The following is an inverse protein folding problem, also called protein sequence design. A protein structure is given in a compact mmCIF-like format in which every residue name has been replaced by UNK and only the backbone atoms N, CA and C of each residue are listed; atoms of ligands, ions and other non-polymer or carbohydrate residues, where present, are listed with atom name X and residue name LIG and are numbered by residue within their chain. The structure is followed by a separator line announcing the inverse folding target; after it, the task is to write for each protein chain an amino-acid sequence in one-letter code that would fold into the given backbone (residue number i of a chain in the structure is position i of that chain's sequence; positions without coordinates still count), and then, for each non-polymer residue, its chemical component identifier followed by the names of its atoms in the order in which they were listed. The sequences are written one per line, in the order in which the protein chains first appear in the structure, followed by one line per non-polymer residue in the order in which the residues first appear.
data_IF_901936323095
#
_entry.id   IF_901936323095
#
_cell.length_a   1.000
_cell.length_b   1.000
_cell.length_c   1.000
_cell.angle_alpha   90.00
_cell.angle_beta   90.00
_cell.angle_gamma   90.00
#
_symmetry.space_group_name_H-M   'P 1'
#
loop_
_entity.id
_entity.type
_entity.pdbx_description
1 polymer ?
#
# COMPACT_ATOMS: atom_id res chain seq x y z
N UNK A 1 39.56 -32.99 -105.24
CA UNK A 1 37.81 -32.53 -104.67
C UNK A 1 36.92 -33.36 -104.21
N UNK A 2 36.73 -34.83 -104.61
CA UNK A 2 36.09 -35.92 -104.11
C UNK A 2 36.96 -36.79 -102.62
N UNK A 3 38.61 -36.63 -102.75
CA UNK A 3 39.08 -36.96 -101.81
C UNK A 3 39.40 -36.13 -100.66
N UNK A 4 39.50 -34.68 -100.98
CA UNK A 4 39.39 -33.62 -99.80
C UNK A 4 38.58 -33.63 -98.89
N UNK A 5 36.85 -33.57 -99.76
CA UNK A 5 36.08 -34.00 -98.98
C UNK A 5 35.42 -34.72 -98.00
N UNK A 6 36.26 -35.90 -97.96
CA UNK A 6 36.08 -37.05 -97.42
C UNK A 6 36.72 -36.60 -96.51
N UNK A 7 37.79 -36.35 -96.16
CA UNK A 7 39.07 -36.15 -95.21
C UNK A 7 38.54 -35.42 -94.27
N UNK A 8 37.76 -34.00 -95.24
CA UNK A 8 37.26 -32.83 -94.24
C UNK A 8 35.90 -33.49 -93.54
N UNK A 9 35.08 -34.31 -93.21
CA UNK A 9 34.44 -35.23 -93.42
C UNK A 9 34.76 -36.10 -91.94
N UNK A 10 35.88 -37.12 -92.08
CA UNK A 10 36.49 -37.96 -91.26
C UNK A 10 36.34 -36.96 -89.68
N UNK A 11 37.48 -35.94 -89.92
CA UNK A 11 37.71 -35.06 -88.85
C UNK A 11 37.03 -34.23 -88.32
N UNK A 12 35.84 -34.08 -89.66
CA UNK A 12 34.77 -33.46 -88.76
C UNK A 12 33.98 -34.24 -87.37
N UNK A 13 33.89 -35.73 -88.34
CA UNK A 13 32.82 -36.56 -87.29
C UNK A 13 33.81 -37.11 -85.67
N UNK A 14 35.32 -36.73 -86.36
CA UNK A 14 36.39 -37.52 -85.05
C UNK A 14 36.00 -36.67 -83.77
N UNK A 15 35.91 -34.91 -84.24
CA UNK A 15 35.98 -34.06 -83.48
C UNK A 15 35.25 -34.00 -82.96
N UNK A 16 33.57 -34.08 -83.17
CA UNK A 16 32.02 -34.42 -82.77
C UNK A 16 31.94 -35.46 -81.87
N UNK A 17 32.88 -36.77 -82.04
CA UNK A 17 32.79 -37.80 -81.18
C UNK A 17 33.55 -37.15 -79.75
N UNK A 18 35.28 -36.64 -80.18
CA UNK A 18 35.32 -35.87 -79.20
C UNK A 18 35.58 -35.02 -78.31
N UNK A 19 34.49 -34.36 -78.65
CA UNK A 19 33.85 -33.53 -78.28
C UNK A 19 32.37 -33.88 -77.04
N UNK A 20 32.00 -35.32 -77.96
CA UNK A 20 30.93 -35.68 -77.53
C UNK A 20 31.29 -36.40 -76.39
N UNK A 21 32.49 -37.53 -76.15
CA UNK A 21 32.98 -38.28 -75.36
C UNK A 21 33.60 -36.89 -73.98
N UNK A 22 34.03 -35.69 -74.04
CA UNK A 22 34.80 -34.82 -73.27
C UNK A 22 33.36 -34.56 -72.21
N UNK A 23 32.00 -33.92 -73.05
CA UNK A 23 30.36 -33.89 -72.45
C UNK A 23 29.97 -34.99 -71.36
N UNK A 24 30.15 -36.05 -72.23
CA UNK A 24 29.90 -37.26 -71.36
C UNK A 24 30.60 -37.63 -70.07
N UNK A 25 32.21 -37.54 -70.04
CA UNK A 25 32.82 -37.71 -69.15
C UNK A 25 32.60 -36.37 -68.00
N UNK A 26 32.65 -35.15 -68.21
CA UNK A 26 32.22 -33.84 -67.47
C UNK A 26 30.93 -34.44 -66.84
N UNK A 27 30.19 -34.72 -67.82
CA UNK A 27 28.76 -34.87 -66.76
C UNK A 27 28.80 -36.14 -65.98
N UNK A 28 29.37 -37.08 -66.21
CA UNK A 28 29.68 -38.67 -65.21
C UNK A 28 30.18 -37.83 -64.04
N UNK A 29 31.56 -37.14 -64.05
CA UNK A 29 31.98 -36.55 -63.03
C UNK A 29 31.46 -35.76 -62.05
N UNK A 30 30.76 -34.76 -62.72
CA UNK A 30 29.49 -33.93 -61.92
C UNK A 30 28.53 -34.73 -61.04
N UNK A 31 28.07 -35.55 -61.61
CA UNK A 31 27.12 -37.05 -61.20
C UNK A 31 27.34 -37.69 -60.18
N UNK A 32 28.91 -38.02 -60.26
CA UNK A 32 29.81 -38.90 -59.09
C UNK A 32 30.00 -37.88 -58.04
N UNK A 33 30.29 -36.38 -58.27
CA UNK A 33 30.29 -35.22 -56.93
C UNK A 33 28.88 -34.98 -56.78
N UNK A 34 28.17 -35.02 -57.25
CA UNK A 34 27.02 -34.40 -56.57
C UNK A 34 26.43 -36.07 -56.01
N UNK A 35 26.68 -37.18 -56.40
CA UNK A 35 26.45 -37.90 -55.75
C UNK A 35 26.91 -38.33 -53.95
N UNK A 36 28.12 -38.10 -54.09
CA UNK A 36 28.69 -38.10 -53.00
C UNK A 36 28.61 -37.02 -51.98
N UNK A 37 28.18 -35.96 -52.71
CA UNK A 37 27.79 -34.62 -51.53
C UNK A 37 26.52 -34.75 -50.81
N UNK A 38 25.55 -35.32 -51.59
CA UNK A 38 24.19 -35.62 -51.69
C UNK A 38 24.83 -36.84 -50.49
N UNK A 39 25.32 -38.18 -50.74
CA UNK A 39 25.05 -38.89 -49.00
C UNK A 39 26.41 -38.67 -48.13
N UNK A 40 27.02 -37.59 -48.19
CA UNK A 40 27.52 -36.72 -47.09
C UNK A 40 26.43 -36.19 -46.15
N UNK A 41 26.29 -35.18 -47.12
CA UNK A 41 24.81 -34.23 -46.58
C UNK A 41 23.53 -34.93 -45.79
N UNK A 42 23.73 -36.52 -46.99
CA UNK A 42 22.46 -37.16 -46.51
C UNK A 42 22.88 -37.81 -44.57
N UNK A 43 23.87 -37.63 -44.52
CA UNK A 43 24.93 -38.55 -42.98
C UNK A 43 24.83 -37.21 -42.11
N UNK A 44 25.40 -36.44 -42.30
CA UNK A 44 25.49 -35.08 -41.84
C UNK A 44 24.04 -34.66 -41.19
N UNK A 45 22.89 -34.79 -42.13
CA UNK A 45 21.30 -34.71 -41.94
C UNK A 45 20.98 -35.51 -40.81
N UNK A 46 21.06 -36.87 -41.03
CA UNK A 46 20.77 -38.26 -39.94
C UNK A 46 21.43 -37.99 -38.81
N UNK A 47 22.69 -37.49 -38.56
CA UNK A 47 23.01 -37.71 -37.30
C UNK A 47 22.58 -35.90 -36.52
N UNK A 48 22.77 -35.09 -37.03
CA UNK A 48 22.03 -34.19 -36.96
C UNK A 48 20.53 -34.14 -35.67
N UNK A 49 19.23 -35.07 -36.88
CA UNK A 49 18.18 -35.49 -36.72
C UNK A 49 18.29 -36.74 -34.78
N UNK A 50 19.48 -37.07 -35.28
CA UNK A 50 19.54 -37.93 -33.99
C UNK A 50 19.70 -37.50 -32.79
N UNK A 51 20.59 -36.34 -33.38
CA UNK A 51 21.10 -35.53 -32.00
C UNK A 51 20.12 -34.30 -31.47
N UNK A 52 19.23 -33.99 -32.09
CA UNK A 52 17.94 -33.39 -32.16
C UNK A 52 17.27 -34.14 -31.27
N UNK A 53 16.29 -35.23 -31.50
CA UNK A 53 16.00 -36.13 -31.02
C UNK A 53 16.30 -36.33 -29.21
N UNK A 54 17.58 -36.90 -29.06
CA UNK A 54 18.10 -36.99 -27.96
C UNK A 54 18.32 -36.06 -27.02
N UNK A 55 18.52 -34.67 -27.46
CA UNK A 55 18.04 -33.42 -26.83
C UNK A 55 17.03 -32.87 -26.19
N UNK A 56 15.61 -33.08 -27.25
CA UNK A 56 14.60 -32.88 -27.41
C UNK A 56 13.81 -33.94 -26.14
N UNK A 57 14.61 -35.14 -26.14
CA UNK A 57 14.36 -36.16 -25.20
C UNK A 57 14.50 -36.06 -22.94
N UNK A 58 15.89 -35.42 -23.49
CA UNK A 58 16.40 -34.75 -22.42
C UNK A 58 15.59 -33.76 -21.80
N UNK A 59 15.51 -32.85 -23.02
CA UNK A 59 14.43 -31.57 -22.59
C UNK A 59 12.65 -31.92 -21.82
N UNK A 60 12.29 -32.86 -22.14
CA UNK A 60 10.96 -33.51 -22.28
C UNK A 60 10.89 -34.27 -21.01
N UNK A 61 11.96 -34.83 -20.48
CA UNK A 61 12.53 -35.41 -19.23
C UNK A 61 12.49 -34.13 -18.21
N UNK A 62 13.60 -33.28 -18.69
CA UNK A 62 13.95 -32.94 -17.30
C UNK A 62 12.73 -31.35 -16.99
N UNK A 63 12.18 -31.02 -18.15
CA UNK A 63 10.49 -30.40 -17.75
C UNK A 63 9.28 -31.26 -17.25
N UNK A 64 9.18 -32.79 -17.02
CA UNK A 64 8.48 -33.22 -16.59
C UNK A 64 8.85 -33.08 -15.24
N UNK A 65 10.32 -33.90 -14.85
CA UNK A 65 10.15 -33.43 -13.31
C UNK A 65 10.46 -32.38 -12.69
N UNK A 66 10.57 -31.13 -13.42
CA UNK A 66 10.23 -29.62 -12.66
C UNK A 66 8.58 -29.34 -12.42
N UNK A 67 8.34 -30.32 -13.43
CA UNK A 67 6.37 -30.41 -13.00
C UNK A 67 6.20 -31.01 -11.76
N UNK A 68 6.60 -32.28 -11.97
CA UNK A 68 6.30 -33.06 -11.13
C UNK A 68 6.87 -32.55 -9.56
N UNK A 69 7.57 -31.71 -9.47
CA UNK A 69 8.56 -31.14 -8.06
C UNK A 69 7.17 -29.79 -7.97
N UNK A 70 6.91 -29.17 -9.00
CA UNK A 70 6.24 -27.91 -8.84
C UNK A 70 4.68 -27.87 -7.86
N UNK A 71 4.36 -29.14 -8.89
CA UNK A 71 2.89 -29.97 -8.12
C UNK A 71 2.97 -31.04 -6.90
N UNK A 72 4.36 -31.25 -6.31
CA UNK A 72 4.43 -31.45 -4.53
C UNK A 72 4.47 -30.67 -4.41
N UNK A 73 5.39 -29.45 -4.64
CA UNK A 73 5.23 -28.60 -3.52
C UNK A 73 3.73 -27.70 -3.23
N UNK A 74 3.19 -27.04 -4.23
CA UNK A 74 2.26 -26.86 -4.75
C UNK A 74 0.78 -27.47 -3.61
N UNK A 75 1.09 -29.21 -3.65
CA UNK A 75 0.25 -29.95 -2.32
C UNK A 75 0.36 -30.17 -1.43
N UNK A 76 2.24 -29.47 -0.95
CA UNK A 76 2.45 -29.64 0.52
C UNK A 76 1.81 -28.35 0.85
N UNK A 77 2.31 -26.87 0.30
CA UNK A 77 1.71 -26.00 0.35
C UNK A 77 -0.26 -26.08 0.61
N UNK A 78 -0.69 -26.32 0.03
CA UNK A 78 -2.27 -26.63 0.02
C UNK A 78 -2.91 -26.88 1.01
N UNK A 79 -1.68 -28.57 1.83
CA UNK A 79 -2.13 -28.72 3.69
C UNK A 79 -2.18 -27.69 4.40
N UNK A 80 -0.75 -27.10 4.04
CA UNK A 80 -0.07 -26.50 4.87
C UNK A 80 -1.37 -25.00 5.34
N UNK A 81 -1.79 -24.58 3.98
CA UNK A 81 -2.72 -23.95 4.13
C UNK A 81 -4.05 -24.45 4.73
N UNK A 82 -4.43 -25.63 4.59
CA UNK A 82 -5.77 -26.10 5.16
C UNK A 82 -5.46 -26.28 6.81
N UNK A 83 -4.04 -26.76 7.01
CA UNK A 83 -4.04 -26.50 8.34
C UNK A 83 -3.92 -24.66 9.42
N UNK A 84 -3.44 -24.00 8.45
CA UNK A 84 -3.44 -22.56 9.11
C UNK A 84 -4.83 -22.62 8.66
N UNK A 85 -6.02 -22.42 7.66
CA UNK A 85 -7.23 -22.25 7.97
C UNK A 85 -7.67 -22.67 8.73
N UNK A 86 -7.80 -24.24 9.36
CA UNK A 86 -8.28 -24.76 10.49
C UNK A 86 -8.37 -23.57 11.89
N UNK A 87 -7.06 -23.64 11.77
CA UNK A 87 -6.39 -23.26 12.83
C UNK A 87 -6.97 -21.55 13.46
N UNK A 88 -7.33 -20.70 12.36
CA UNK A 88 -7.43 -19.51 12.39
C UNK A 88 -9.19 -19.57 12.40
N UNK A 89 -10.14 -20.17 12.01
CA UNK A 89 -11.60 -20.77 11.93
C UNK A 89 -11.79 -21.51 13.56
N UNK A 90 -10.79 -22.02 14.19
CA UNK A 90 -11.29 -22.55 15.84
C UNK A 90 -10.81 -20.87 16.87
N UNK A 91 -9.72 -20.14 15.69
CA UNK A 91 -9.66 -19.00 17.00
C UNK A 91 -10.79 -17.53 16.56
N UNK A 92 -11.02 -17.46 16.01
CA UNK A 92 -12.19 -17.06 15.63
C UNK A 92 -13.70 -17.39 16.26
N UNK A 93 -13.95 -18.71 16.03
CA UNK A 93 -15.13 -19.22 16.40
C UNK A 93 -14.67 -19.12 18.34
N UNK A 94 -13.64 -19.37 18.65
CA UNK A 94 -13.34 -18.80 20.05
C UNK A 94 -13.58 -17.31 20.52
N UNK A 95 -12.53 -16.37 20.25
CA UNK A 95 -13.24 -15.01 20.12
C UNK A 95 -14.47 -14.60 19.76
N UNK A 96 -14.86 -14.85 18.93
CA UNK A 96 -16.31 -14.96 19.14
C UNK A 96 -17.54 -14.57 20.00
N UNK A 97 -17.48 -16.24 20.38
CA UNK A 97 -17.99 -16.62 21.97
C UNK A 97 -17.54 -15.67 23.03
N UNK A 98 -16.13 -15.39 23.15
CA UNK A 98 -15.96 -14.87 23.76
C UNK A 98 -16.63 -13.15 24.20
N UNK A 99 -16.50 -13.08 23.15
CA UNK A 99 -17.15 -11.29 22.67
C UNK A 99 -18.26 -11.67 22.99
N UNK A 100 -19.17 -12.29 22.55
CA UNK A 100 -20.56 -12.45 23.22
C UNK A 100 -20.98 -12.49 24.46
N UNK A 101 -19.95 -13.56 25.37
CA UNK A 101 -20.11 -13.34 26.65
C UNK A 101 -19.62 -11.95 27.54
N UNK A 102 -18.56 -11.57 27.07
CA UNK A 102 -18.38 -9.90 27.69
C UNK A 102 -19.56 -8.88 27.15
N UNK A 103 -20.06 -9.00 26.06
CA UNK A 103 -21.48 -8.37 25.74
C UNK A 103 -21.98 -8.56 26.49
N UNK A 104 -22.63 -9.79 27.28
CA UNK A 104 -24.10 -10.31 27.58
C UNK A 104 -23.23 -9.92 29.10
N UNK A 105 -22.62 -9.59 29.98
CA UNK A 105 -22.02 -9.72 31.16
C UNK A 105 -22.10 -7.64 30.85
N UNK A 106 -21.88 -7.35 30.12
CA UNK A 106 -21.96 -5.18 29.95
C UNK A 106 -23.20 -5.39 29.89
N UNK A 107 -23.81 -5.83 29.74
CA UNK A 107 -25.43 -5.90 29.32
C UNK A 107 -26.26 -5.69 30.71
N UNK A 108 -25.90 -6.67 30.93
CA UNK A 108 -26.04 -7.20 32.93
C UNK A 108 -25.99 -5.89 33.84
N UNK A 109 -24.61 -5.77 33.77
CA UNK A 109 -24.00 -4.67 34.46
C UNK A 109 -24.65 -3.00 33.69
N UNK A 110 -24.75 -2.78 32.92
CA UNK A 110 -25.77 -1.65 32.42
C UNK A 110 -26.87 -1.57 32.91
N UNK A 111 -27.65 -2.75 33.42
CA UNK A 111 -29.09 -3.50 33.47
C UNK A 111 -29.28 -2.33 35.09
N UNK A 112 -28.36 -3.39 35.70
CA UNK A 112 -28.22 -3.43 37.30
C UNK A 112 -27.46 -1.73 37.51
N UNK A 113 -26.55 -0.73 36.77
CA UNK A 113 -26.60 0.72 37.34
C UNK A 113 -27.61 1.30 36.66
N UNK A 114 -28.36 1.21 35.41
CA UNK A 114 -29.74 2.01 34.98
C UNK A 114 -31.30 2.04 36.44
N UNK A 115 -30.88 0.73 36.87
CA UNK A 115 -31.88 0.69 37.84
C UNK A 115 -31.50 1.09 39.15
N UNK A 116 -30.10 1.43 39.80
CA UNK A 116 -29.36 1.76 41.05
C UNK A 116 -29.17 3.59 41.00
N UNK A 117 -29.11 4.01 39.89
CA UNK A 117 -28.84 5.27 39.53
C UNK A 117 -30.00 6.14 40.06
N UNK A 118 -31.03 6.15 39.29
CA UNK A 118 -31.93 6.84 39.99
C UNK A 118 -32.49 6.91 41.56
N UNK A 119 -32.27 6.01 42.02
CA UNK A 119 -32.01 5.87 43.68
C UNK A 119 -31.18 6.54 44.41
N UNK A 120 -29.75 6.28 44.01
CA UNK A 120 -28.49 7.34 44.48
C UNK A 120 -28.64 8.38 44.14
N UNK A 121 -28.93 8.93 42.96
CA UNK A 121 -29.12 10.42 42.73
C UNK A 121 -30.39 11.02 44.02
N UNK A 122 -31.76 9.72 44.13
CA UNK A 122 -32.41 10.63 44.55
C UNK A 122 -32.27 10.67 46.23
N UNK A 123 -31.32 9.75 46.62
CA UNK A 123 -30.61 9.46 48.20
C UNK A 123 -29.67 10.57 48.06
N UNK A 124 -28.83 11.22 47.37
CA UNK A 124 -27.93 12.56 47.55
C UNK A 124 -28.64 13.58 47.26
N UNK A 125 -29.71 13.72 46.80
CA UNK A 125 -30.77 14.49 46.58
C UNK A 125 -31.33 15.49 48.39
N UNK A 126 -31.62 14.02 49.03
CA UNK A 126 -32.21 14.49 49.99
C UNK A 126 -31.09 14.40 51.50
N UNK A 127 -30.29 13.82 51.07
CA UNK A 127 -29.07 13.96 51.79
C UNK A 127 -28.04 15.78 51.80
N UNK A 128 -28.48 16.34 50.69
CA UNK A 128 -27.89 18.16 50.22
C UNK A 128 -29.17 18.58 50.88
N UNK A 129 -30.87 18.38 51.06
CA UNK A 129 -31.81 18.66 51.55
C UNK A 129 -31.49 19.16 52.91
N UNK A 130 -31.16 17.54 53.65
CA UNK A 130 -31.02 18.08 54.93
C UNK A 130 -29.79 18.89 55.33
N UNK A 131 -28.60 18.75 54.79
CA UNK A 131 -27.87 19.79 54.94
C UNK A 131 -27.79 21.13 54.64
N UNK A 132 -28.42 21.64 53.68
CA UNK A 132 -28.99 22.29 53.13
C UNK A 132 -29.76 23.43 55.05
N UNK A 133 -30.92 22.17 54.87
CA UNK A 133 -31.87 22.92 56.23
C UNK A 133 -31.26 23.23 57.57
N UNK A 134 -29.99 22.13 58.10
CA UNK A 134 -29.10 22.48 59.02
C UNK A 134 -28.44 23.90 58.56
N UNK A 135 -27.67 23.92 57.86
CA UNK A 135 -27.06 25.11 57.32
C UNK A 135 -27.75 26.51 57.13
N UNK A 136 -29.36 26.27 57.18
CA UNK A 136 -30.30 27.96 57.22
C UNK A 136 -30.14 27.63 58.85
N UNK A 137 -30.59 26.78 59.45
CA UNK A 137 -30.99 26.83 61.01
C UNK A 137 -29.58 27.58 61.23
N UNK A 138 -28.38 26.97 61.28
CA UNK A 138 -26.88 27.62 61.84
C UNK A 138 -26.94 28.99 61.59
N UNK A 139 -27.29 29.66 60.32
CA UNK A 139 -27.06 30.85 59.26
C UNK A 139 -27.91 32.00 60.53
N UNK A 140 -29.58 31.26 60.59
CA UNK A 140 -30.28 31.85 61.37
C UNK A 140 -29.96 31.91 63.04
N UNK A 141 -29.37 31.16 63.62
CA UNK A 141 -28.62 31.05 64.85
C UNK A 141 -27.39 31.99 65.05
N UNK A 142 -26.50 32.31 64.04
CA UNK A 142 -25.62 33.28 63.94
C UNK A 142 -25.95 34.64 63.97
N UNK A 143 -27.14 34.71 62.67
CA UNK A 143 -27.67 36.27 62.66
C UNK A 143 -28.29 36.71 64.11
N UNK A 144 -29.33 35.42 64.84
CA UNK A 144 -29.59 35.83 66.24
C UNK A 144 -28.72 36.16 67.18
N UNK A 145 -27.60 35.80 67.11
CA UNK A 145 -26.34 36.14 67.82
C UNK A 145 -25.81 37.23 67.70
N UNK A 146 -25.46 38.00 66.43
CA UNK A 146 -25.13 39.20 66.20
C UNK A 146 -26.54 39.95 66.34
N UNK A 147 -27.40 40.09 66.27
CA UNK A 147 -28.57 40.89 67.00
C UNK A 147 -28.18 41.27 67.93
N UNK A 148 -28.07 39.98 68.77
CA UNK A 148 -28.15 40.32 70.88
C UNK A 148 -26.93 40.88 70.75
N UNK A 149 -26.03 40.66 70.03
CA UNK A 149 -24.74 41.50 70.49
C UNK A 149 -24.71 43.05 69.70
N UNK A 150 -25.29 43.31 69.33
CA UNK A 150 -25.43 44.64 68.34
C UNK A 150 -26.26 45.71 69.48
N UNK A 151 -27.43 44.98 70.19
CA UNK A 151 -27.87 45.55 71.18
C UNK A 151 -27.26 45.44 72.28
N UNK A 152 -26.44 44.93 72.66
CA UNK A 152 -25.03 44.93 74.01
C UNK A 152 -24.25 46.01 73.81
N UNK A 153 -23.93 46.65 72.99
CA UNK A 153 -22.61 47.32 72.29
C UNK A 153 -23.47 48.71 71.83
N UNK A 154 -24.71 48.79 72.07
CA UNK A 154 -25.43 49.69 71.84
C UNK A 154 -25.99 51.07 73.06
N UNK A 155 -25.33 50.37 74.12
CA UNK A 155 -25.70 51.63 75.25
C UNK A 155 -24.28 52.34 75.82
N UNK A 156 -23.34 52.28 74.92
CA UNK A 156 -22.22 53.07 75.14
C UNK A 156 -21.44 53.97 74.01
N UNK A 157 -22.52 54.88 73.58
CA UNK A 157 -21.72 56.32 73.43
C UNK A 157 -22.31 57.42 72.92
N UNK A 158 -22.52 58.19 73.19
CA UNK A 158 -22.86 59.50 72.89
C UNK A 158 -22.43 60.33 71.19
N UNK A 159 -23.24 60.16 70.18
CA UNK A 159 -23.26 61.10 69.17
C UNK A 159 -21.85 61.72 68.39
N UNK A 160 -22.28 60.74 67.10
CA UNK A 160 -21.49 61.53 66.19
C UNK A 160 -22.04 61.67 64.79
N UNK A 161 -21.81 62.11 63.22
CA UNK A 161 -22.88 62.00 62.59
C UNK A 161 -22.31 61.15 61.00
N UNK A 162 -23.96 60.27 60.34
CA UNK A 162 -24.16 59.97 59.23
C UNK A 162 -22.98 59.48 57.88
N UNK A 163 -22.86 58.61 57.64
CA UNK A 163 -23.18 57.69 56.48
C UNK A 163 -22.04 57.78 55.45
N UNK A 164 -21.82 56.86 54.30
CA UNK A 164 -22.11 55.48 54.00
C UNK A 164 -21.22 54.87 53.60
N UNK A 165 -20.88 53.25 53.30
CA UNK A 165 -20.46 52.34 53.20
C UNK A 165 -20.83 51.18 53.55
N UNK A 166 -22.34 50.56 53.62
CA UNK A 166 -22.25 49.05 53.84
C UNK A 166 -23.25 48.31 53.16
N UNK A 167 -22.98 48.92 51.70
CA UNK A 167 -23.42 48.24 50.25
C UNK A 167 -22.19 46.95 49.92
N UNK A 168 -21.35 46.87 50.14
CA UNK A 168 -19.81 46.43 49.21
C UNK A 168 -19.57 44.94 50.69
N UNK A 169 -20.49 44.91 51.32
CA UNK A 169 -19.91 43.38 52.34
C UNK A 169 -21.15 42.59 51.98
N UNK A 170 -22.28 42.96 51.38
CA UNK A 170 -22.99 41.91 51.13
C UNK A 170 -23.08 41.13 49.29
N UNK A 171 -22.01 41.40 48.39
CA UNK A 171 -21.61 40.87 47.43
C UNK A 171 -20.02 39.96 47.23
N UNK A 172 -19.94 39.16 48.36
CA UNK A 172 -18.70 38.55 48.57
C UNK A 172 -18.70 36.78 49.09
N UNK A 173 -20.52 36.71 49.10
CA UNK A 173 -20.04 34.97 49.70
C UNK A 173 -21.54 34.82 48.34
N UNK A 174 -20.73 34.06 47.43
CA UNK A 174 -20.90 33.13 46.33
C UNK A 174 -21.04 31.45 47.08
N UNK A 175 -22.07 30.58 47.50
CA UNK A 175 -22.31 29.37 48.09
C UNK A 175 -21.14 28.40 46.71
N UNK A 176 -20.04 28.10 47.05
CA UNK A 176 -19.75 26.93 46.56
C UNK A 176 -20.22 26.04 46.35
N UNK A 177 -20.74 25.40 44.95
CA UNK A 177 -21.59 24.25 44.84
C UNK A 177 -20.23 23.06 44.81
N UNK A 178 -21.17 22.05 45.15
CA UNK A 178 -19.91 20.79 45.58
C UNK A 178 -19.50 20.33 44.30
N UNK A 179 -18.52 20.83 43.87
CA UNK A 179 -17.65 20.01 42.46
C UNK A 179 -17.54 18.40 42.75
N UNK A 180 -18.70 17.64 42.45
CA UNK A 180 -18.34 16.49 42.79
C UNK A 180 -16.98 16.18 41.95
N UNK A 181 -15.93 15.33 42.48
CA UNK A 181 -14.61 15.26 41.57
C UNK A 181 -15.06 13.96 40.85
N UNK A 182 -14.93 14.21 39.46
CA UNK A 182 -14.80 13.55 38.79
C UNK A 182 -13.48 12.88 38.68
N UNK A 183 -13.10 11.11 39.10
CA UNK A 183 -11.99 10.98 38.74
C UNK A 183 -10.78 11.28 37.54
N UNK A 184 -9.88 12.22 37.37
CA UNK A 184 -9.06 12.45 36.54
C UNK A 184 -8.00 11.39 36.71
N UNK A 185 -8.17 10.27 35.66
CA UNK A 185 -7.02 9.14 36.12
C UNK A 185 -6.40 10.04 34.56
N UNK A 186 -4.90 10.32 35.04
CA UNK A 186 -3.89 10.48 34.27
C UNK A 186 -3.92 9.55 32.79
N UNK A 187 -3.46 11.52 31.86
CA UNK A 187 -3.55 10.46 29.89
C UNK A 187 -2.79 11.70 29.67
N UNK A 188 -1.42 11.64 29.59
CA UNK A 188 -0.64 12.65 29.47
C UNK A 188 -1.11 13.54 28.06
N UNK A 189 -0.82 14.37 27.89
CA UNK A 189 -0.78 15.85 26.92
C UNK A 189 0.51 16.03 26.86
N UNK A 190 1.35 16.40 25.64
CA UNK A 190 2.59 16.76 25.41
C UNK A 190 2.52 18.08 25.38
N UNK A 191 3.36 18.98 26.28
CA UNK A 191 3.36 20.36 26.16
C UNK A 191 3.51 21.20 24.78
N UNK A 192 2.73 22.72 24.60
CA UNK A 192 3.37 23.57 23.55
C UNK A 192 3.82 24.69 24.35
N UNK A 193 4.68 24.58 23.74
CA UNK A 193 5.91 26.12 24.26
C UNK A 193 5.70 27.01 23.29
N UNK A 194 6.21 28.29 23.37
CA UNK A 194 5.44 29.93 22.93
C UNK A 194 6.31 29.73 21.88
N UNK A 195 5.55 30.77 20.17
CA UNK A 195 6.42 30.97 19.72
C UNK A 195 6.82 32.00 19.44
N UNK A 196 8.19 31.38 18.56
CA UNK A 196 8.61 32.25 17.88
C UNK A 196 10.12 31.33 17.00
N UNK A 197 9.91 31.76 15.40
CA UNK A 197 11.30 31.60 14.81
C UNK A 197 11.47 30.16 14.27
N UNK A 198 11.22 29.77 12.90
CA UNK A 198 11.42 29.24 11.46
C UNK A 198 12.52 27.86 11.92
N UNK A 199 11.28 27.05 11.93
CA UNK A 199 12.26 25.77 11.03
C UNK A 199 10.65 25.15 10.28
N UNK A 200 10.63 25.32 9.23
CA UNK A 200 10.30 24.69 8.05
C UNK A 200 10.19 23.39 8.24
N UNK A 201 9.11 22.60 9.33
CA UNK A 201 8.42 21.14 9.24
C UNK A 201 8.15 20.57 7.97
N UNK A 202 8.57 19.81 7.23
CA UNK A 202 7.32 18.85 6.13
C UNK A 202 6.50 18.43 7.23
N UNK A 203 5.83 18.34 6.50
CA UNK A 203 4.82 17.11 7.26
C UNK A 203 3.29 18.26 6.91
N UNK A 204 2.81 17.03 6.21
CA UNK A 204 1.21 17.65 5.93
C UNK A 204 0.33 18.56 4.81
N UNK A 205 0.53 18.53 3.87
CA UNK A 205 -0.41 19.04 2.80
C UNK A 205 -0.62 19.10 1.58
N UNK A 206 -0.07 18.20 1.02
CA UNK A 206 0.07 17.95 -0.60
C UNK A 206 -1.41 17.69 -1.09
N UNK A 207 -2.03 18.89 -1.32
CA UNK A 207 -3.46 18.83 -1.91
C UNK A 207 -3.25 17.72 -3.18
N UNK A 208 -4.55 16.92 -2.76
CA UNK A 208 -5.02 15.88 -3.78
C UNK A 208 -5.33 16.56 -5.20
N UNK A 209 -5.33 17.90 -5.00
CA UNK A 209 -5.69 18.19 -6.44
C UNK A 209 -4.63 18.50 -7.21
N UNK A 210 -3.10 18.73 -6.93
CA UNK A 210 -1.77 18.92 -6.97
C UNK A 210 -1.54 17.83 -8.01
N UNK A 211 -2.10 16.17 -7.13
CA UNK A 211 -1.95 14.83 -8.06
C UNK A 211 -2.69 14.91 -8.85
N UNK A 212 -3.75 15.40 -8.91
CA UNK A 212 -4.48 15.69 -9.61
C UNK A 212 -4.31 15.73 -10.90
N UNK A 213 -3.74 17.43 -10.92
CA UNK A 213 -3.36 18.32 -11.98
C UNK A 213 -2.06 17.55 -12.65
N UNK A 214 -1.00 17.20 -11.98
CA UNK A 214 0.00 15.86 -12.17
C UNK A 214 -0.41 15.51 -13.15
N UNK A 215 -1.78 14.43 -12.95
CA UNK A 215 -2.40 12.83 -13.33
C UNK A 215 -2.75 13.92 -14.82
N UNK A 216 -3.35 14.80 -14.98
CA UNK A 216 -4.18 15.41 -15.86
C UNK A 216 -3.38 16.34 -17.05
N UNK A 217 -1.72 16.08 -16.11
CA UNK A 217 -0.63 17.09 -17.34
C UNK A 217 0.47 15.86 -17.81
N UNK A 218 0.27 14.10 -17.50
CA UNK A 218 0.59 13.19 -17.97
C UNK A 218 -0.39 12.51 -19.00
N UNK A 219 -1.21 13.03 -19.06
CA UNK A 219 -2.30 12.13 -20.06
C UNK A 219 -2.53 13.98 -21.12
N UNK A 220 -1.85 14.00 -21.77
CA UNK A 220 -2.52 15.20 -22.67
C UNK A 220 -3.87 15.30 -23.00
N UNK A 221 -4.76 16.29 -23.57
CA UNK A 221 -5.99 16.48 -23.32
C UNK A 221 -6.72 15.13 -24.50
N UNK A 222 -6.95 14.51 -23.78
CA UNK A 222 -7.32 13.03 -24.41
C UNK A 222 -9.06 13.01 -24.06
N UNK A 223 -9.98 13.31 -25.24
CA UNK A 223 -11.55 13.55 -25.14
C UNK A 223 -11.58 11.76 -24.98
N UNK A 224 -11.43 10.68 -23.83
CA UNK A 224 -11.82 9.28 -23.68
C UNK A 224 -13.40 9.85 -23.22
N UNK A 225 -14.14 8.58 -24.18
CA UNK A 225 -15.77 8.56 -23.54
C UNK A 225 -15.94 8.11 -22.46
N UNK A 226 -16.74 8.13 -21.28
CA UNK A 226 -16.60 7.21 -19.83
C UNK A 226 -16.56 6.16 -20.23
N UNK A 227 -15.38 5.19 -19.62
CA UNK A 227 -15.65 3.93 -19.75
C UNK A 227 -16.72 3.26 -18.77
N UNK A 228 -16.97 1.92 -19.73
CA UNK A 228 -17.99 1.59 -19.05
C UNK A 228 -17.70 0.74 -17.30
N UNK A 229 -18.14 0.14 -16.56
CA UNK A 229 -17.91 -0.45 -14.83
C UNK A 229 -17.35 -1.04 -14.98
N UNK A 230 -17.16 -2.39 -15.41
CA UNK A 230 -16.27 -3.52 -15.92
C UNK A 230 -15.09 -3.37 -16.75
N UNK A 231 -15.11 -2.33 -17.23
CA UNK A 231 -13.82 -1.86 -18.47
C UNK A 231 -12.87 -1.11 -17.53
N UNK A 232 -13.33 -0.21 -16.63
CA UNK A 232 -12.91 0.78 -15.25
C UNK A 232 -12.47 -0.55 -14.44
N UNK A 233 -13.25 -1.51 -14.02
CA UNK A 233 -12.39 -2.23 -12.97
C UNK A 233 -11.47 -3.28 -13.55
N UNK A 234 -11.42 -3.68 -14.87
CA UNK A 234 -10.42 -4.36 -15.59
C UNK A 234 -9.21 -3.67 -15.68
N UNK A 235 -9.19 -2.39 -16.50
CA UNK A 235 -8.11 -1.43 -16.69
C UNK A 235 -7.28 -1.07 -14.95
N UNK A 236 -8.30 -1.01 -14.32
CA UNK A 236 -7.59 -0.20 -12.91
C UNK A 236 -6.97 -1.51 -12.48
N UNK A 237 -7.55 -3.16 -12.29
CA UNK A 237 -6.80 -4.03 -11.99
C UNK A 237 -5.41 -4.77 -12.69
N UNK A 238 -5.46 -4.24 -14.14
CA UNK A 238 -4.00 -4.21 -14.46
C UNK A 238 -2.86 -3.48 -14.39
N UNK A 239 -3.45 -2.13 -14.32
CA UNK A 239 -2.43 -1.10 -13.77
C UNK A 239 -2.03 -1.24 -12.34
N UNK A 240 -3.07 -1.56 -11.66
CA UNK A 240 -2.53 -2.18 -10.43
C UNK A 240 -1.22 -3.25 -10.26
N UNK A 241 -1.35 -4.42 -11.45
CA UNK A 241 -0.66 -5.80 -11.78
C UNK A 241 0.66 -5.26 -11.84
N UNK A 242 0.49 -3.79 -12.61
CA UNK A 242 1.98 -3.58 -13.18
C UNK A 242 2.41 -2.45 -12.67
N UNK A 243 1.52 -2.05 -11.99
CA UNK A 243 2.13 -0.97 -10.66
C UNK A 243 3.11 -1.94 -9.96
N UNK A 244 2.55 -2.79 -9.58
CA UNK A 244 3.21 -3.93 -8.27
C UNK A 244 4.12 -4.92 -8.88
N UNK A 245 4.70 -5.05 -10.40
CA UNK A 245 5.23 -5.79 -10.93
C UNK A 245 6.93 -4.45 -11.14
N UNK A 246 6.05 -3.63 -11.43
CA UNK A 246 7.43 -2.47 -11.29
C UNK A 246 8.24 -1.99 -10.25
N UNK A 247 6.89 -2.02 -9.15
CA UNK A 247 7.85 -2.14 -7.60
C UNK A 247 8.74 -2.66 -7.13
N UNK A 248 8.24 -4.00 -7.90
CA UNK A 248 9.52 -5.21 -7.76
C UNK A 248 10.75 -5.16 -8.35
N UNK A 249 10.80 -4.58 -9.53
CA UNK A 249 11.56 -4.16 -10.78
C UNK A 249 12.71 -2.97 -9.81
N UNK A 250 11.58 -2.25 -9.19
CA UNK A 250 12.58 -0.88 -8.28
C UNK A 250 13.55 -1.11 -7.20
N UNK A 251 12.54 -2.41 -6.14
CA UNK A 251 13.12 -3.10 -5.15
C UNK A 251 14.47 -3.49 -5.27
N UNK A 252 14.37 -4.38 -6.73
CA UNK A 252 15.18 -5.10 -7.05
C UNK A 252 16.77 -4.60 -7.79
N UNK A 253 16.75 -3.38 -8.65
CA UNK A 253 17.55 -2.31 -8.66
C UNK A 253 17.72 -1.38 -7.31
N UNK A 254 17.44 -1.41 -6.14
CA UNK A 254 17.68 -0.53 -5.23
C UNK A 254 18.43 -1.35 -4.37
N UNK A 255 18.52 -2.92 -3.95
CA UNK A 255 19.25 -3.46 -3.52
C UNK A 255 19.86 -4.83 -4.27
N UNK A 256 21.16 -5.16 -3.71
CA UNK A 256 21.78 -6.77 -4.33
C UNK A 256 20.88 -7.76 -3.60
N UNK A 257 19.41 -8.07 -4.44
CA UNK A 257 18.05 -9.55 -4.26
C UNK A 257 17.87 -9.01 -2.69
N UNK A 258 16.43 -8.99 -2.81
CA UNK A 258 15.03 -9.62 -2.09
C UNK A 258 15.61 -10.55 -1.37
N UNK A 259 15.25 -9.94 0.20
CA UNK A 259 15.27 -10.79 1.24
C UNK A 259 14.57 -12.19 0.42
N UNK A 260 14.48 -13.32 0.68
CA UNK A 260 13.62 -14.88 0.60
C UNK A 260 12.44 -14.46 1.30
N UNK A 261 12.63 -14.20 2.46
CA UNK A 261 11.32 -13.72 3.18
C UNK A 261 10.43 -12.48 2.73
N UNK A 262 10.53 -11.70 2.34
CA UNK A 262 9.31 -10.77 1.64
C UNK A 262 9.07 -11.26 0.35
N UNK A 263 10.04 -12.45 -0.44
CA UNK A 263 9.74 -13.20 -1.55
C UNK A 263 8.00 -14.05 -1.10
N UNK A 264 8.12 -15.12 -0.09
CA UNK A 264 7.57 -15.84 0.65
C UNK A 264 6.18 -14.91 1.02
N UNK A 265 5.85 -13.85 1.80
CA UNK A 265 5.10 -13.50 1.87
C UNK A 265 4.16 -13.03 0.60
N UNK A 266 4.75 -12.35 -0.10
CA UNK A 266 4.20 -11.58 -1.46
C UNK A 266 4.01 -12.88 -2.50
N UNK A 267 4.29 -14.05 -2.15
CA UNK A 267 4.10 -15.50 -3.30
C UNK A 267 2.84 -16.17 -2.10
N UNK A 268 2.49 -15.75 -0.80
CA UNK A 268 1.88 -15.88 0.07
C UNK A 268 -0.06 -15.08 0.13
N UNK A 269 0.03 -13.97 -0.52
CA UNK A 269 -0.98 -13.35 -1.01
C UNK A 269 -0.48 -12.05 -0.20
N UNK A 270 0.14 -11.78 0.96
CA UNK A 270 0.40 -10.43 1.01
C UNK A 270 1.27 -9.10 0.33
N UNK A 271 -0.11 -8.70 -0.60
CA UNK A 271 0.12 -7.66 -1.52
C UNK A 271 0.74 -6.43 -0.52
N UNK A 272 1.59 -5.72 -1.06
CA UNK A 272 1.99 -4.43 -0.33
C UNK A 272 3.45 -5.05 0.48
N UNK A 273 3.91 -5.47 0.79
CA UNK A 273 5.22 -6.04 1.45
C UNK A 273 5.97 -5.03 1.12
N UNK A 274 6.69 -4.79 0.18
CA UNK A 274 7.92 -4.20 -0.27
C UNK A 274 7.47 -2.48 -0.64
N UNK A 275 6.32 -2.11 -0.63
CA UNK A 275 5.63 -0.78 -0.77
C UNK A 275 5.57 -0.52 0.82
N UNK A 276 6.02 -1.62 1.85
CA UNK A 276 5.71 -0.96 3.61
C UNK A 276 7.29 -1.32 3.53
N UNK A 277 8.17 -1.87 3.43
CA UNK A 277 9.11 -1.60 3.81
C UNK A 277 10.06 -0.57 3.09
N UNK A 278 10.02 -0.66 1.62
CA UNK A 278 10.62 0.92 1.15
C UNK A 278 10.60 2.20 2.08
N UNK A 279 9.28 1.86 2.65
CA UNK A 279 9.10 3.05 3.67
C UNK A 279 9.53 3.23 5.32
N UNK A 280 9.48 1.59 5.66
CA UNK A 280 9.98 1.75 6.88
C UNK A 280 11.76 1.39 7.44
N UNK A 281 12.44 1.41 5.77
CA UNK A 281 13.70 1.73 5.59
C UNK A 281 14.06 2.95 5.56
N UNK A 282 14.94 3.73 7.17
CA UNK A 282 15.35 4.71 7.07
C UNK A 282 14.96 5.81 6.06
N UNK A 283 13.99 6.90 6.14
CA UNK A 283 13.36 7.24 4.56
C UNK A 283 14.24 8.50 4.21
N UNK A 284 15.02 8.49 5.03
CA UNK A 284 16.54 9.22 4.63
C UNK A 284 17.19 9.05 3.32
N UNK A 285 18.33 7.99 4.03
CA UNK A 285 18.98 6.84 3.37
C UNK A 285 18.47 6.61 1.58
N UNK A 286 17.03 5.83 1.89
CA UNK A 286 16.36 5.45 1.16
C UNK A 286 16.08 6.86 -0.08
N UNK A 287 15.48 7.74 0.10
CA UNK A 287 15.27 8.85 -0.65
C UNK A 287 16.47 9.24 -1.27
N UNK A 288 17.92 9.32 -0.85
CA UNK A 288 19.07 9.92 -1.43
C UNK A 288 19.66 8.70 -2.17
N UNK A 289 19.42 7.07 -2.13
CA UNK A 289 19.93 6.18 -2.94
C UNK A 289 18.81 6.30 -4.16
N UNK A 290 17.25 6.51 -3.85
CA UNK A 290 16.85 6.55 -5.03
C UNK A 290 16.87 7.89 -6.13
N UNK A 291 17.81 8.99 -5.20
CA UNK A 291 18.04 10.21 -5.42
C UNK A 291 19.35 9.97 -6.96
N UNK A 292 20.34 9.34 -5.94
CA UNK A 292 21.40 9.16 -6.81
C UNK A 292 21.43 8.34 -7.82
N UNK A 293 20.63 7.32 -7.48
CA UNK A 293 20.67 6.13 -8.43
C UNK A 293 19.44 6.40 -10.04
N UNK A 294 18.57 7.37 -9.74
CA UNK A 294 17.67 8.09 -10.39
C UNK A 294 18.89 8.74 -11.38
N UNK A 295 19.41 9.59 -10.77
CA UNK A 295 20.79 10.63 -11.57
C UNK A 295 21.58 9.66 -12.58
N UNK A 296 22.13 8.50 -11.67
CA UNK A 296 23.27 7.62 -12.67
C UNK A 296 23.00 6.75 -13.34
N UNK A 297 21.12 6.08 -13.27
CA UNK A 297 20.65 5.10 -14.18
C UNK A 297 19.68 5.65 -14.93
N UNK A 298 19.69 5.32 -16.05
CA UNK A 298 18.80 5.76 -16.73
C UNK A 298 17.52 4.76 -17.06
N UNK A 299 17.99 3.35 -17.09
CA UNK A 299 16.92 2.13 -16.92
C UNK A 299 16.26 2.36 -15.73
N UNK A 300 16.80 2.64 -14.30
CA UNK A 300 15.82 3.15 -13.38
C UNK A 300 15.25 4.19 -13.76
N UNK A 301 15.68 5.31 -13.98
CA UNK A 301 14.85 6.56 -14.21
C UNK A 301 13.84 5.98 -15.43
N UNK A 302 13.53 5.42 -15.88
CA UNK A 302 12.37 4.83 -17.04
C UNK A 302 11.45 4.51 -16.24
N UNK A 303 11.95 3.15 -15.80
CA UNK A 303 11.07 2.46 -14.15
C UNK A 303 10.46 3.80 -13.67
N UNK A 304 11.41 3.86 -12.74
CA UNK A 304 10.26 5.53 -11.87
C UNK A 304 9.24 6.04 -12.46
N UNK A 305 9.71 6.68 -14.14
CA UNK A 305 8.71 7.68 -14.35
C UNK A 305 7.75 6.88 -15.10
N UNK A 306 7.95 5.28 -15.49
CA UNK A 306 6.70 4.72 -15.90
C UNK A 306 6.12 3.88 -14.64
N UNK A 307 6.81 4.31 -13.60
CA UNK A 307 5.61 3.95 -12.09
C UNK A 307 4.85 5.24 -12.30
N UNK A 308 5.39 6.49 -12.48
CA UNK A 308 4.29 7.79 -11.86
C UNK A 308 3.65 8.04 -12.64
N UNK A 309 3.78 7.58 -14.28
CA UNK A 309 2.51 7.99 -14.99
C UNK A 309 1.59 6.77 -14.80
N UNK A 310 2.26 5.52 -14.27
CA UNK A 310 1.01 4.75 -14.48
C UNK A 310 0.32 4.97 -13.43
N UNK A 311 0.45 5.15 -11.86
CA UNK A 311 -0.35 5.77 -10.66
C UNK A 311 -1.26 6.70 -10.34
N UNK A 312 -0.35 8.11 -11.94
CA UNK A 312 -1.09 9.26 -12.23
C UNK A 312 -2.62 8.79 -12.98
N UNK A 313 -2.19 7.58 -13.77
CA UNK A 313 -3.26 7.27 -14.93
C UNK A 313 -4.71 6.77 -13.99
N UNK A 314 -3.94 5.68 -13.36
CA UNK A 314 -5.10 4.99 -12.01
C UNK A 314 -5.89 5.88 -11.13
N UNK A 315 -5.13 7.44 -10.63
CA UNK A 315 -5.69 8.29 -10.00
C UNK A 315 -6.69 9.16 -10.79
N UNK A 316 -6.65 9.29 -12.09
CA UNK A 316 -7.53 10.08 -13.11
C UNK A 316 -8.59 9.36 -12.99
N UNK A 317 -8.06 7.57 -13.29
CA UNK A 317 -9.27 7.07 -13.70
C UNK A 317 -9.95 7.08 -11.96
N UNK A 318 -9.47 6.96 -11.43
CA UNK A 318 -10.29 6.91 -10.06
C UNK A 318 -11.40 8.08 -9.79
N UNK A 319 -10.42 9.32 -10.10
CA UNK A 319 -11.22 10.64 -10.01
C UNK A 319 -12.16 10.81 -10.19
N UNK A 320 -12.71 10.36 -11.99
CA UNK A 320 -13.77 10.70 -12.84
C UNK A 320 -15.06 10.10 -12.66
N UNK A 321 -14.56 8.43 -11.98
CA UNK A 321 -15.95 7.66 -11.33
C UNK A 321 -16.33 8.02 -9.75
N UNK A 322 -15.36 8.56 -8.88
CA UNK A 322 -15.87 8.96 -7.59
C UNK A 322 -15.99 10.13 -7.47
N UNK A 323 -17.74 10.29 -6.96
CA UNK A 323 -17.50 11.80 -6.33
C UNK A 323 -17.64 12.48 -5.03
N UNK A 324 -17.48 11.51 -4.26
CA UNK A 324 -17.02 11.87 -2.77
C UNK A 324 -15.09 10.92 -2.74
N UNK A 325 -14.80 10.82 -3.96
CA UNK A 325 -12.64 10.79 -3.74
C UNK A 325 -12.59 9.67 -2.57
N UNK A 326 -13.39 8.59 -2.28
CA UNK A 326 -13.12 7.83 -1.03
C UNK A 326 -11.84 6.70 -1.93
N UNK A 327 -12.13 6.05 -3.26
CA UNK A 327 -11.40 5.06 -4.40
C UNK A 327 -9.78 5.93 -3.93
N UNK A 328 -9.60 7.74 -4.40
CA UNK A 328 -8.96 8.33 -4.80
C UNK A 328 -7.88 8.02 -3.42
N UNK A 329 -8.74 8.34 -2.49
CA UNK A 329 -8.44 8.77 -0.77
C UNK A 329 -7.63 7.05 -0.17
N UNK A 330 -8.26 5.83 -1.01
CA UNK A 330 -7.82 4.52 -0.86
C UNK A 330 -6.48 4.03 -1.30
N UNK A 331 -6.52 4.82 -2.63
CA UNK A 331 -5.33 4.61 -3.24
C UNK A 331 -4.30 5.08 -2.93
N UNK A 332 -4.53 6.49 -2.14
CA UNK A 332 -3.23 7.37 -1.85
C UNK A 332 -2.77 7.08 -0.57
N UNK A 333 -3.80 6.43 0.21
CA UNK A 333 -3.17 6.33 1.98
C UNK A 333 -3.00 4.62 2.18
N UNK A 334 -2.80 3.77 0.56
CA UNK A 334 -2.09 2.69 -0.12
C UNK A 334 -0.74 2.54 0.52
N UNK A 335 0.09 1.70 0.71
CA UNK A 335 1.36 1.18 0.68
C UNK A 335 2.06 1.45 -1.41
N UNK A 336 1.22 1.32 -2.05
CA UNK A 336 1.80 1.71 -3.29
C UNK A 336 1.72 3.06 -3.56
N UNK A 337 0.37 4.12 -3.19
CA UNK A 337 0.60 5.63 -2.73
C UNK A 337 1.70 5.73 -2.26
N UNK A 338 2.56 5.95 -0.77
CA UNK A 338 3.43 5.42 -0.51
C UNK A 338 4.99 5.24 -0.99
N UNK A 339 4.80 4.46 -1.99
CA UNK A 339 6.16 4.20 -2.67
C UNK A 339 5.98 5.71 -3.87
N UNK A 340 4.54 5.72 -4.79
CA UNK A 340 4.68 6.82 -5.45
C UNK A 340 5.07 8.23 -5.02
N UNK A 341 4.23 8.51 -3.57
CA UNK A 341 5.31 9.71 -2.88
C UNK A 341 6.50 9.83 -3.13
N UNK A 342 7.19 8.60 -2.53
CA UNK A 342 8.59 8.47 -2.42
C UNK A 342 9.42 8.80 -3.49
N UNK A 343 9.03 8.45 -4.82
CA UNK A 343 9.89 8.54 -6.02
C UNK A 343 9.45 9.48 -6.62
N UNK A 344 8.20 10.51 -6.27
CA UNK A 344 8.13 11.47 -7.17
C UNK A 344 8.79 12.41 -6.66
N UNK A 345 8.96 12.26 -4.80
CA UNK A 345 9.64 13.26 -4.38
C UNK A 345 10.99 13.30 -4.58
N UNK A 346 11.60 11.74 -4.65
CA UNK A 346 13.13 11.76 -5.15
C UNK A 346 13.08 12.17 -6.82
N UNK A 347 12.55 12.04 -7.62
CA UNK A 347 12.55 12.46 -8.71
C UNK A 347 12.26 14.13 -9.57
N UNK A 348 12.00 14.70 -8.27
CA UNK A 348 11.61 15.95 -8.06
C UNK A 348 9.99 16.42 -9.31
N UNK A 349 9.29 15.57 -9.05
CA UNK A 349 8.02 15.39 -10.12
C UNK A 349 7.01 16.21 -9.33
N UNK A 350 7.05 16.05 -7.29
CA UNK A 350 6.96 16.56 -6.45
C UNK A 350 8.36 17.48 -5.90
N UNK A 351 7.64 18.93 -6.14
CA UNK A 351 8.68 19.87 -4.81
C UNK A 351 8.06 20.44 -3.69
#
# INVERSE_FOLDING_TARGET
LKATFTSETELFNTAINQQTSALASLLRDQMDLLAKDLTTSSEEINLAVLQAADAIQAEVTHRTDDIRGTVQSTSSDLEGVGEKLNNVMFRIGGAARDATRTLQSASEDLETRMQTLPNEAAQGAQALQTVLEEQITTLASIAEIVVRHSRTFDKNAPNAPLAPSLENAARTYVPAAPQMAAPRTSAARPPQMPTDKKSKKAGGKWALSDLLTAARKSEGPATEKPLDEQEFNRTSLHIIETLQSLAVDLDRALEQSPPAELWQRYQQGERNVFARRLYNLQGRELYDTIAERFSREPEFRDDVQRFIRLFEKLMLHASERDRDNILVETYLTSDTGKVYLMLAQASGHLT
#
